data_IF_809824696207
#
_entry.id   IF_809824696207
#
_cell.length_a   1.000
_cell.length_b   1.000
_cell.length_c   1.000
_cell.angle_alpha   90.00
_cell.angle_beta   90.00
_cell.angle_gamma   90.00
#
_symmetry.space_group_name_H-M   'P 1'
#
loop_
_entity.id
_entity.type
_entity.pdbx_description
1 polymer ?
#
# COMPACT_ATOMS: atom_id res chain seq x y z
N UNK A 1 -0.29 8.51 24.68
CA UNK A 1 -0.78 9.29 23.79
C UNK A 1 -1.76 8.79 23.75
N UNK A 2 -2.62 10.27 23.87
CA UNK A 2 -4.43 10.04 23.50
C UNK A 2 -4.38 9.77 21.90
N UNK A 3 -5.57 8.55 21.99
CA UNK A 3 -5.94 8.30 20.72
C UNK A 3 -5.86 9.59 19.62
N UNK A 4 -6.76 10.75 20.26
CA UNK A 4 -6.71 11.55 19.07
C UNK A 4 -5.55 12.06 18.41
N UNK A 5 -4.09 12.37 19.04
CA UNK A 5 -3.23 12.50 18.95
C UNK A 5 -1.93 11.89 17.94
N UNK A 6 -2.32 10.45 18.14
CA UNK A 6 -1.94 8.74 16.99
C UNK A 6 -2.78 9.44 15.45
N UNK A 7 -3.71 9.46 15.97
CA UNK A 7 -5.07 9.58 14.51
C UNK A 7 -4.33 11.17 13.91
N UNK A 8 -4.07 11.98 14.54
CA UNK A 8 -3.82 13.18 13.77
C UNK A 8 -1.65 13.41 13.44
N UNK A 9 -0.83 12.29 14.29
CA UNK A 9 0.30 12.10 14.16
C UNK A 9 0.22 10.89 12.62
N UNK A 10 -1.03 10.18 12.38
CA UNK A 10 -0.86 9.35 11.16
C UNK A 10 -1.22 9.97 9.89
N UNK A 11 -2.01 11.13 10.00
CA UNK A 11 -2.66 11.91 9.25
C UNK A 11 -1.77 12.37 8.78
N UNK A 12 -0.86 13.13 9.66
CA UNK A 12 0.43 14.43 8.83
C UNK A 12 1.42 13.30 8.16
N UNK A 13 1.65 12.14 8.87
CA UNK A 13 2.65 10.91 7.88
C UNK A 13 2.07 10.80 6.48
N UNK A 14 1.14 10.36 6.57
CA UNK A 14 0.23 9.81 5.39
C UNK A 14 0.28 11.27 4.63
N UNK A 15 -0.08 12.42 4.69
CA UNK A 15 -0.32 13.51 3.88
C UNK A 15 1.32 13.85 3.03
N UNK A 16 2.09 13.99 4.12
CA UNK A 16 3.59 13.77 3.51
C UNK A 16 4.24 12.53 2.77
N UNK A 17 3.91 11.39 2.88
CA UNK A 17 4.49 10.51 2.47
C UNK A 17 4.38 9.99 1.23
N UNK A 18 2.72 9.98 1.80
CA UNK A 18 1.94 8.86 0.63
C UNK A 18 1.62 9.91 0.03
N UNK A 19 0.72 11.13 -0.25
CA UNK A 19 0.46 11.85 -0.73
C UNK A 19 0.64 12.87 -1.20
N UNK A 20 2.14 13.06 -1.15
CA UNK A 20 3.43 14.13 -1.17
C UNK A 20 2.46 15.32 -0.99
N UNK A 21 2.07 15.96 -0.06
CA UNK A 21 1.47 16.70 0.29
C UNK A 21 2.26 17.79 1.73
N UNK A 22 2.79 19.09 0.77
CA UNK A 22 3.32 19.75 1.77
C UNK A 22 2.28 20.57 3.06
N UNK A 23 2.60 19.99 4.48
CA UNK A 23 1.55 20.51 5.24
C UNK A 23 2.18 21.52 5.99
N UNK A 24 1.21 22.41 7.12
CA UNK A 24 1.93 22.97 8.22
C UNK A 24 1.32 22.33 9.30
N UNK A 25 1.48 22.04 10.37
CA UNK A 25 0.84 21.96 12.01
C UNK A 25 2.22 22.12 12.03
N UNK A 26 1.07 23.40 13.50
CA UNK A 26 1.43 23.55 15.08
C UNK A 26 2.76 24.70 14.67
N UNK A 27 2.67 25.22 13.42
CA UNK A 27 4.05 26.44 12.89
C UNK A 27 5.31 25.37 12.73
N UNK A 28 5.16 24.31 12.26
CA UNK A 28 6.41 23.72 11.81
C UNK A 28 5.57 23.13 10.36
N UNK A 29 6.70 23.34 9.12
CA UNK A 29 6.35 23.01 7.86
C UNK A 29 6.91 21.61 7.76
N UNK A 30 6.24 20.56 6.80
CA UNK A 30 6.39 19.35 7.19
C UNK A 30 6.75 19.40 5.09
N UNK A 31 7.91 18.94 4.58
CA UNK A 31 7.74 19.08 2.85
C UNK A 31 8.15 17.34 2.62
N UNK A 32 7.93 17.32 1.49
CA UNK A 32 7.88 15.89 0.94
C UNK A 32 8.87 15.53 1.05
N UNK A 33 10.33 15.97 0.29
CA UNK A 33 11.36 15.67 0.39
C UNK A 33 12.00 15.99 1.63
N UNK A 34 11.72 15.86 2.63
CA UNK A 34 12.25 15.51 4.05
C UNK A 34 12.39 13.95 4.33
N UNK A 35 11.21 13.90 3.94
CA UNK A 35 10.81 12.62 4.22
C UNK A 35 11.15 11.21 3.01
N UNK A 36 11.67 12.02 1.98
CA UNK A 36 11.97 11.18 0.71
C UNK A 36 13.11 10.12 1.36
N UNK A 37 13.09 8.76 1.25
CA UNK A 37 13.54 7.44 1.76
C UNK A 37 13.97 7.84 0.00
N UNK A 38 15.45 7.83 0.29
CA UNK A 38 16.01 7.11 -1.11
C UNK A 38 16.33 5.46 -1.36
N UNK A 39 15.49 5.33 -1.75
CA UNK A 39 14.95 3.92 -2.40
C UNK A 39 16.55 3.66 -3.05
N UNK A 40 17.97 2.86 -1.77
CA UNK A 40 18.98 3.07 -3.41
C UNK A 40 18.13 1.42 -4.11
N UNK A 41 18.32 2.13 -5.58
CA UNK A 41 17.92 1.22 -6.45
C UNK A 41 17.34 0.00 -6.18
N UNK A 42 16.37 0.28 -6.50
CA UNK A 42 15.36 -1.32 -6.35
C UNK A 42 15.62 -1.97 -7.78
N UNK A 43 16.99 -2.78 -7.45
CA UNK A 43 17.57 -3.92 -8.42
C UNK A 43 17.11 -5.23 -8.74
N UNK A 44 15.65 -5.34 -8.97
CA UNK A 44 15.14 -6.07 -9.15
C UNK A 44 14.44 -5.33 -10.33
N UNK A 45 15.47 -6.10 -11.65
CA UNK A 45 15.09 -5.98 -12.33
C UNK A 45 13.50 -5.75 -13.25
N UNK A 46 13.14 -5.15 -13.70
CA UNK A 46 11.50 -5.73 -13.90
C UNK A 46 11.14 -7.00 -15.08
N UNK A 47 12.00 -7.51 -15.60
CA UNK A 47 11.70 -8.69 -16.06
C UNK A 47 12.00 -10.32 -15.47
N UNK A 48 12.05 -9.79 -14.18
CA UNK A 48 12.39 -10.98 -13.23
C UNK A 48 10.66 -11.49 -13.12
N UNK A 49 10.02 -10.24 -12.77
CA UNK A 49 8.34 -10.14 -12.46
C UNK A 49 7.95 -10.57 -13.85
N UNK A 50 7.26 -11.52 -14.05
CA UNK A 50 6.84 -12.16 -15.33
C UNK A 50 5.38 -11.54 -15.17
N UNK A 51 4.69 -10.70 -15.40
CA UNK A 51 3.66 -9.79 -15.22
C UNK A 51 2.84 -10.28 -15.64
N UNK A 52 3.30 -10.43 -17.46
CA UNK A 52 2.39 -10.71 -18.53
C UNK A 52 1.78 -11.54 -18.38
N UNK A 53 2.54 -12.85 -17.79
CA UNK A 53 1.51 -14.33 -18.03
C UNK A 53 0.99 -13.71 -16.38
N UNK A 54 1.10 -12.92 -15.40
CA UNK A 54 -0.47 -13.18 -14.10
C UNK A 54 -1.63 -12.16 -14.56
N UNK A 55 -1.60 -11.21 -15.30
CA UNK A 55 -2.58 -10.34 -15.70
C UNK A 55 -3.27 -11.14 -16.63
N UNK A 56 -4.38 -11.68 -16.47
CA UNK A 56 -5.33 -12.72 -16.89
C UNK A 56 -6.13 -11.12 -17.60
N UNK A 57 -6.22 -11.26 -19.01
CA UNK A 57 -6.77 -10.49 -19.70
C UNK A 57 -8.57 -10.91 -20.32
N UNK A 58 -8.05 -12.24 -20.01
CA UNK A 58 -9.98 -12.89 -19.97
C UNK A 58 -10.92 -11.78 -19.36
N UNK A 59 -11.95 -10.91 -20.40
CA UNK A 59 -13.21 -10.66 -19.91
C UNK A 59 -13.80 -11.79 -18.51
N UNK A 60 -14.13 -10.87 -17.65
CA UNK A 60 -14.82 -11.31 -16.89
C UNK A 60 -15.78 -12.39 -17.10
N UNK A 61 -16.43 -12.87 -16.58
CA UNK A 61 -17.70 -14.24 -16.69
C UNK A 61 -18.76 -13.56 -16.45
N UNK A 62 -19.34 -12.81 -17.45
CA UNK A 62 -20.42 -11.93 -17.45
C UNK A 62 -21.90 -12.77 -16.15
N UNK A 63 -21.54 -12.63 -14.90
CA UNK A 63 -22.29 -12.72 -13.46
C UNK A 63 -23.33 -11.77 -13.24
N UNK A 64 -24.39 -12.08 -13.41
CA UNK A 64 -25.30 -10.98 -12.91
C UNK A 64 -25.27 -10.23 -11.36
N UNK A 65 -23.68 -9.88 -10.67
CA UNK A 65 -23.30 -9.68 -9.68
C UNK A 65 -22.75 -8.37 -9.51
N UNK A 66 -24.10 -7.51 -9.39
CA UNK A 66 -23.11 -6.18 -9.03
C UNK A 66 -22.07 -5.74 -7.98
N UNK A 67 -21.64 -6.59 -7.79
CA UNK A 67 -20.10 -6.59 -7.25
C UNK A 67 -19.28 -7.76 -7.36
N UNK A 68 -18.30 -6.80 -7.89
CA UNK A 68 -16.84 -7.31 -8.19
C UNK A 68 -15.53 -7.41 -7.28
N UNK A 69 -14.86 -8.09 -7.04
CA UNK A 69 -13.57 -8.41 -5.99
C UNK A 69 -12.41 -8.37 -6.85
N UNK A 70 -11.80 -7.58 -6.74
CA UNK A 70 -10.22 -7.66 -7.04
C UNK A 70 -9.22 -8.06 -6.11
N UNK A 71 -7.93 -8.76 -5.91
CA UNK A 71 -7.22 -9.63 -4.81
C UNK A 71 -5.84 -8.55 -5.82
N UNK A 72 -5.06 -8.01 -5.36
CA UNK A 72 -3.46 -7.93 -5.75
C UNK A 72 -2.53 -8.36 -4.31
N UNK A 73 -1.47 -8.91 -5.02
CA UNK A 73 -0.72 -9.16 -3.93
C UNK A 73 1.13 -9.22 -3.86
N UNK A 74 1.81 -8.39 -2.89
CA UNK A 74 3.20 -8.54 -3.58
C UNK A 74 3.63 -9.33 -2.37
N UNK A 75 4.64 -9.90 -2.86
CA UNK A 75 5.79 -10.88 -1.65
C UNK A 75 7.23 -9.84 -2.39
N UNK A 76 7.61 -9.59 -1.26
CA UNK A 76 9.22 -9.37 -0.87
C UNK A 76 9.98 -9.82 0.00
N UNK A 77 11.26 -9.87 0.13
CA UNK A 77 12.31 -10.16 1.28
C UNK A 77 11.80 -9.61 2.61
N UNK A 78 11.48 -8.54 2.90
CA UNK A 78 11.05 -8.23 3.62
C UNK A 78 9.34 -8.05 4.68
N UNK A 79 8.70 -8.77 3.42
CA UNK A 79 7.26 -9.26 3.68
C UNK A 79 6.21 -9.54 2.78
N UNK A 80 5.04 -9.77 3.30
CA UNK A 80 4.04 -9.78 1.76
C UNK A 80 2.99 -9.10 2.64
N UNK A 81 2.28 -7.93 0.90
CA UNK A 81 1.48 -7.01 1.12
C UNK A 81 0.21 -7.89 0.49
N UNK A 82 -1.01 -7.93 0.96
CA UNK A 82 -1.90 -7.85 0.02
C UNK A 82 -2.84 -6.50 -0.30
N UNK A 83 -3.46 -6.49 -0.77
CA UNK A 83 -4.79 -5.27 -1.22
C UNK A 83 -6.19 -6.14 -1.52
N UNK A 84 -6.93 -5.67 -1.34
CA UNK A 84 -8.48 -6.01 -1.86
C UNK A 84 -9.28 -4.57 -2.50
N UNK A 85 -10.03 -4.87 -4.01
CA UNK A 85 -10.67 -3.93 -3.74
C UNK A 85 -12.14 -4.53 -3.78
N UNK A 86 -13.17 -4.07 -3.72
CA UNK A 86 -14.98 -4.31 -3.97
C UNK A 86 -15.17 -3.15 -4.60
N UNK A 87 -16.50 -3.70 -6.12
CA UNK A 87 -16.74 -2.56 -6.73
C UNK A 87 -18.12 -3.34 -6.71
N UNK A 88 -19.00 -2.29 -6.66
CA UNK A 88 -20.26 -2.59 -6.30
C UNK A 88 -20.91 -0.86 -6.92
N UNK A 89 -21.78 -1.35 -7.91
CA UNK A 89 -22.61 -0.06 -8.45
C UNK A 89 -22.07 1.01 -8.94
N UNK A 90 -21.01 1.29 -9.09
CA UNK A 90 -19.53 2.66 -9.06
C UNK A 90 -19.10 3.08 -7.88
N UNK A 91 -19.39 2.36 -7.04
CA UNK A 91 -18.51 2.57 -5.69
C UNK A 91 -17.68 1.33 -5.59
N UNK A 92 -16.32 1.84 -5.10
CA UNK A 92 -15.42 1.32 -4.91
C UNK A 92 -14.92 1.16 -3.43
N UNK A 93 -14.36 0.19 -2.73
CA UNK A 93 -13.87 0.01 -1.30
C UNK A 93 -13.04 -0.46 -1.94
N UNK A 94 -10.93 0.56 -0.97
CA UNK A 94 -10.21 -0.69 -1.34
C UNK A 94 -9.65 -0.58 -0.13
N UNK A 95 -8.76 -1.77 0.64
CA UNK A 95 -8.52 -1.93 1.51
C UNK A 95 -7.08 -2.52 1.24
N UNK A 96 -6.03 -1.81 2.09
CA UNK A 96 -4.85 -2.65 1.80
C UNK A 96 -4.25 -3.22 3.73
N UNK A 97 -3.70 -4.41 3.44
CA UNK A 97 -3.19 -5.04 4.22
C UNK A 97 -1.72 -5.32 4.23
N UNK A 98 -0.59 -5.27 5.11
CA UNK A 98 0.88 -5.47 5.33
C UNK A 98 0.76 -6.77 6.22
N UNK A 99 1.42 -8.05 5.78
CA UNK A 99 1.62 -9.03 6.96
C UNK A 99 3.57 -8.62 6.62
N UNK A 100 4.01 -8.23 7.98
CA UNK A 100 5.63 -8.10 8.32
C UNK A 100 5.95 -9.21 8.86
N UNK A 101 7.14 -9.72 8.32
CA UNK A 101 7.71 -11.30 8.65
C UNK A 101 8.16 -11.10 10.20
N UNK A 102 7.76 -11.44 11.06
CA UNK A 102 7.94 -11.21 12.10
C UNK A 102 9.73 -12.33 12.55
N UNK A 103 11.01 -11.53 12.77
CA UNK A 103 12.01 -12.56 12.26
C UNK A 103 11.93 -13.71 13.57
N UNK A 104 12.14 -14.75 12.78
CA UNK A 104 12.30 -15.63 14.19
C UNK A 104 13.19 -15.43 14.82
N UNK A 105 12.50 -15.19 16.17
CA UNK A 105 13.61 -15.30 17.34
C UNK A 105 14.55 -16.70 17.84
N UNK A 106 15.84 -16.57 17.38
CA UNK A 106 16.94 -17.57 17.70
C UNK A 106 17.00 -17.78 19.28
N UNK A 107 16.59 -18.24 19.54
CA UNK A 107 16.53 -19.28 20.90
C UNK A 107 17.77 -19.58 21.43
N UNK A 108 18.80 -19.22 21.37
CA UNK A 108 19.79 -19.53 22.16
C UNK A 108 20.20 -21.17 23.05
#
# INVERSE_FOLDING_TARGET
MPLHVKGQQEAIYINVTRLRKEIEFEGLSYQPKDFEEKIKSLTTHLSLFNIINQISTTEPYKKDNNLMFFTDGSKTEMGTGCSYCAFENDISLVMEGKIIKIPHSVSG
#
